data_IF_173631854396
#
_entry.id   IF_173631854396
#
_cell.length_a   1.000
_cell.length_b   1.000
_cell.length_c   1.000
_cell.angle_alpha   90.00
_cell.angle_beta   90.00
_cell.angle_gamma   90.00
#
_symmetry.space_group_name_H-M   'P 1'
#
loop_
_entity.id
_entity.type
_entity.pdbx_description
1 polymer ?
#
# COMPACT_ATOMS: atom_id res chain seq x y z
N UNK A 1 7.57 -32.49 17.46
CA UNK A 1 8.26 -32.36 16.55
C UNK A 1 7.28 -32.54 15.56
N UNK A 2 6.56 -31.01 14.91
CA UNK A 2 5.72 -31.01 13.71
C UNK A 2 6.73 -31.89 12.56
N UNK A 3 6.23 -32.86 11.90
CA UNK A 3 7.01 -33.68 10.51
C UNK A 3 7.27 -32.24 9.91
N UNK A 4 8.88 -32.18 9.16
CA UNK A 4 8.96 -30.98 8.39
C UNK A 4 8.33 -31.67 7.02
N UNK A 5 7.22 -30.88 6.55
CA UNK A 5 6.91 -31.18 5.06
C UNK A 5 6.63 -30.32 3.92
N UNK A 6 7.04 -30.44 3.03
CA UNK A 6 6.61 -29.89 1.88
C UNK A 6 5.16 -29.61 1.50
N UNK A 7 5.06 -28.28 1.48
CA UNK A 7 3.22 -28.14 0.92
C UNK A 7 3.24 -27.76 -0.55
N UNK A 8 2.47 -27.87 -1.08
CA UNK A 8 2.05 -26.57 -2.43
C UNK A 8 1.63 -25.57 -2.28
N UNK A 9 2.42 -24.50 -2.71
CA UNK A 9 1.94 -23.11 -2.61
C UNK A 9 0.31 -22.82 -3.49
N UNK A 10 -0.44 -22.62 -3.30
CA UNK A 10 -1.82 -22.03 -3.88
C UNK A 10 -2.27 -21.12 -3.84
N UNK A 11 -3.22 -20.31 -4.72
CA UNK A 11 -3.91 -19.12 -5.05
C UNK A 11 -3.17 -17.91 -4.76
N UNK A 12 -3.80 -17.17 -3.61
CA UNK A 12 -2.73 -16.20 -3.34
C UNK A 12 -1.17 -16.23 -2.37
N UNK A 13 -0.56 -17.50 -2.16
CA UNK A 13 0.55 -17.60 -1.76
C UNK A 13 1.53 -17.94 -2.87
N UNK A 14 0.76 -18.64 -3.89
CA UNK A 14 1.33 -18.99 -5.15
C UNK A 14 1.72 -17.52 -6.34
N UNK A 15 0.89 -16.50 -6.33
CA UNK A 15 1.20 -15.64 -6.97
C UNK A 15 1.93 -14.21 -5.85
N UNK A 16 2.05 -14.18 -4.60
CA UNK A 16 3.00 -13.61 -4.06
C UNK A 16 4.14 -13.95 -4.24
N UNK A 17 4.47 -15.90 -4.30
CA UNK A 17 5.91 -15.93 -4.03
C UNK A 17 6.40 -15.48 -5.81
N UNK A 18 5.41 -15.62 -6.67
CA UNK A 18 6.00 -15.52 -8.04
C UNK A 18 6.26 -13.88 -7.96
N UNK A 19 5.15 -13.06 -7.68
CA UNK A 19 5.89 -11.77 -7.54
C UNK A 19 7.04 -10.89 -7.12
N UNK A 20 7.17 -11.88 -5.95
CA UNK A 20 8.46 -11.57 -4.49
C UNK A 20 9.65 -12.50 -6.06
N UNK A 21 9.47 -12.95 -6.67
CA UNK A 21 10.83 -13.79 -6.84
C UNK A 21 10.77 -12.52 -8.49
N UNK A 22 9.86 -12.20 -9.11
CA UNK A 22 9.85 -11.47 -10.26
C UNK A 22 10.23 -10.02 -9.92
N UNK A 23 10.22 -9.56 -8.48
CA UNK A 23 10.77 -8.31 -7.65
C UNK A 23 12.28 -8.33 -7.70
N UNK A 24 12.96 -9.71 -7.89
CA UNK A 24 14.79 -9.56 -7.58
C UNK A 24 15.38 -8.91 -9.39
N UNK A 25 14.24 -8.69 -10.20
CA UNK A 25 14.82 -8.36 -11.21
C UNK A 25 14.90 -7.30 -11.64
N UNK A 26 14.03 -6.24 -10.50
CA UNK A 26 13.53 -5.22 -10.64
C UNK A 26 15.07 -4.09 -9.54
N UNK A 27 15.85 -3.82 -10.45
CA UNK A 27 16.89 -2.98 -10.08
C UNK A 27 16.57 -1.86 -9.20
N UNK A 28 16.72 -1.30 -7.94
CA UNK A 28 16.08 -0.41 -6.55
C UNK A 28 16.91 0.57 -6.21
N UNK A 29 16.63 1.85 -5.98
CA UNK A 29 17.27 2.74 -5.27
C UNK A 29 16.41 3.43 -4.61
N UNK A 30 17.09 3.22 -3.07
CA UNK A 30 16.23 3.57 -1.76
C UNK A 30 17.04 5.08 -1.28
N UNK A 31 15.86 5.75 -1.16
CA UNK A 31 15.76 6.91 -0.22
C UNK A 31 14.98 6.71 1.04
N UNK A 32 15.61 6.89 1.99
CA UNK A 32 15.62 7.33 3.42
C UNK A 32 15.58 9.07 3.68
N UNK A 33 14.45 9.15 4.33
CA UNK A 33 14.33 10.63 4.57
C UNK A 33 13.27 11.09 6.26
N UNK A 34 13.86 11.76 7.18
CA UNK A 34 13.22 11.74 8.45
C UNK A 34 12.49 13.32 8.04
N UNK A 35 10.95 13.28 8.85
CA UNK A 35 10.33 14.01 8.54
C UNK A 35 9.69 14.63 10.11
N UNK A 36 9.95 15.98 10.13
CA UNK A 36 9.54 16.28 11.12
C UNK A 36 7.74 15.98 11.52
N UNK A 37 6.69 15.73 12.08
CA UNK A 37 5.75 14.63 12.11
C UNK A 37 4.50 15.54 13.67
N UNK A 38 4.91 16.66 14.03
CA UNK A 38 4.49 16.95 14.90
C UNK A 38 3.04 17.59 14.62
N UNK A 39 2.58 18.01 13.56
CA UNK A 39 1.94 18.88 12.70
C UNK A 39 1.12 18.09 11.92
N UNK A 40 1.81 16.84 11.94
CA UNK A 40 0.78 15.64 11.39
C UNK A 40 0.06 15.05 12.86
N UNK A 41 0.83 14.82 13.40
CA UNK A 41 0.08 14.39 14.86
C UNK A 41 -1.06 14.92 15.61
N UNK A 42 -0.89 16.54 14.92
CA UNK A 42 -1.67 17.80 15.89
C UNK A 42 -2.86 17.47 14.84
N UNK A 43 -2.77 17.47 13.46
CA UNK A 43 -4.28 17.36 12.31
C UNK A 43 -5.17 16.30 12.79
N UNK A 44 -4.27 15.20 13.15
CA UNK A 44 -4.96 14.06 13.15
C UNK A 44 -5.59 13.42 13.83
N UNK A 45 -5.06 14.36 15.24
CA UNK A 45 -5.72 14.56 17.09
C UNK A 45 -7.15 15.70 16.38
N UNK A 46 -6.68 16.60 15.97
CA UNK A 46 -8.11 17.62 15.42
C UNK A 46 -9.07 16.78 15.14
N UNK A 47 -8.34 15.98 13.41
CA UNK A 47 -10.07 15.46 12.23
C UNK A 47 -10.54 14.49 13.23
N UNK A 48 -9.41 13.86 14.32
CA UNK A 48 -10.24 12.76 15.14
C UNK A 48 -11.23 12.83 16.28
N UNK A 49 -10.79 14.24 16.97
CA UNK A 49 -12.07 14.61 17.21
C UNK A 49 -13.08 15.48 16.52
N UNK A 50 -12.84 16.03 15.87
CA UNK A 50 -14.27 16.43 14.69
C UNK A 50 -15.08 14.99 14.48
N UNK A 51 -14.50 13.76 13.99
CA UNK A 51 -15.35 12.61 13.63
C UNK A 51 -15.92 11.98 14.80
N UNK A 52 -15.35 12.26 15.83
CA UNK A 52 -16.08 11.29 16.76
C UNK A 52 -16.95 12.03 16.73
N UNK A 53 -17.79 13.92 17.07
CA UNK A 53 -18.58 14.64 17.26
C UNK A 53 -19.36 14.08 15.86
N UNK A 54 -18.95 13.84 15.03
CA UNK A 54 -20.34 14.18 13.68
C UNK A 54 -20.33 12.60 13.20
N UNK A 55 -19.66 11.78 12.65
CA UNK A 55 -20.02 10.59 11.63
C UNK A 55 -18.80 9.56 12.10
N UNK A 56 -18.62 9.72 13.41
CA UNK A 56 -17.44 8.53 13.96
C UNK A 56 -16.56 7.93 13.04
N UNK A 57 -15.64 6.89 13.36
CA UNK A 57 -14.73 6.41 12.47
C UNK A 57 -13.16 7.39 13.61
N UNK A 58 -12.32 6.86 12.96
CA UNK A 58 -10.75 7.82 12.99
C UNK A 58 -10.12 7.53 12.02
N UNK A 59 -9.18 8.37 11.88
CA UNK A 59 -8.19 8.77 10.98
C UNK A 59 -6.87 8.40 11.47
N UNK A 60 -5.58 7.00 10.74
CA UNK A 60 -4.42 6.66 10.95
C UNK A 60 -3.61 7.68 10.42
N UNK A 61 -2.24 7.58 10.24
CA UNK A 61 -1.36 8.33 10.08
C UNK A 61 -1.14 7.73 8.54
N UNK A 62 -1.20 6.49 7.65
CA UNK A 62 -1.25 5.85 6.85
C UNK A 62 -3.08 6.60 5.89
N UNK A 63 -3.72 7.14 6.54
CA UNK A 63 -4.56 7.60 5.89
C UNK A 63 -4.05 9.14 5.55
N UNK A 64 -3.47 9.81 6.19
CA UNK A 64 -3.05 11.15 6.27
C UNK A 64 -1.49 10.80 4.80
N UNK A 65 -1.08 10.30 5.16
CA UNK A 65 0.19 9.78 4.51
C UNK A 65 -0.28 9.22 3.28
N UNK A 66 -1.23 8.42 2.79
CA UNK A 66 -1.37 7.64 1.24
C UNK A 66 -2.24 8.90 0.38
N UNK A 67 -3.20 10.04 1.16
CA UNK A 67 -4.10 10.89 0.48
C UNK A 67 -2.59 11.86 0.06
N UNK A 68 -1.82 11.96 1.29
CA UNK A 68 -0.56 12.99 0.61
C UNK A 68 0.39 12.22 -0.78
N UNK A 69 0.85 11.15 -0.92
CA UNK A 69 1.49 10.22 -1.92
C UNK A 69 0.52 10.66 -2.77
N UNK A 70 -0.86 10.46 -3.14
CA UNK A 70 -1.74 10.66 -4.18
C UNK A 70 -1.69 12.35 -4.73
N UNK A 71 -1.59 12.77 -3.52
CA UNK A 71 -1.67 14.91 -4.14
C UNK A 71 -0.48 15.13 -4.51
N UNK A 72 1.36 14.33 -4.09
CA UNK A 72 2.22 14.51 -4.52
C UNK A 72 2.34 14.02 -5.82
N UNK A 73 1.89 12.71 -6.16
CA UNK A 73 1.71 12.13 -7.20
C UNK A 73 0.77 12.85 -8.53
N UNK A 74 -0.26 13.38 -8.29
CA UNK A 74 -0.81 14.42 -9.25
C UNK A 74 -0.03 15.58 -9.48
N UNK A 75 0.81 15.99 -8.66
CA UNK A 75 1.98 17.02 -8.70
C UNK A 75 2.84 17.25 -9.91
N UNK A 76 3.46 15.38 -9.23
CA UNK A 76 4.53 15.06 -10.03
C UNK A 76 4.50 13.91 -10.72
N UNK A 77 3.61 13.45 -11.99
CA UNK A 77 3.15 12.42 -12.67
C UNK A 77 4.01 11.59 -13.18
N UNK A 78 5.35 11.97 -13.80
CA UNK A 78 6.31 11.17 -13.68
C UNK A 78 6.78 10.07 -12.52
N UNK A 79 6.32 10.18 -11.15
CA UNK A 79 6.65 9.74 -10.53
C UNK A 79 5.29 8.28 -10.27
N UNK A 80 4.28 8.50 -10.97
CA UNK A 80 3.13 7.53 -11.55
C UNK A 80 3.51 6.45 -12.68
N UNK A 81 4.73 7.06 -13.25
CA UNK A 81 4.69 5.68 -14.56
C UNK A 81 5.10 4.37 -14.03
N UNK A 82 4.96 4.12 -14.87
CA UNK A 82 5.39 2.36 -15.10
C UNK A 82 6.79 2.05 -16.17
N UNK A 83 7.06 0.95 -15.73
CA UNK A 83 8.31 0.42 -16.99
C UNK A 83 7.70 -0.91 -17.35
N UNK A 84 7.41 -1.13 -19.04
CA UNK A 84 7.43 -1.90 -19.78
C UNK A 84 8.31 -2.18 -20.73
N UNK A 85 8.79 -3.48 -20.97
CA UNK A 85 9.76 -4.17 -22.34
C UNK A 85 8.80 -4.75 -23.07
N UNK A 86 9.57 -4.85 -23.87
CA UNK A 86 9.01 -5.46 -25.14
C UNK A 86 9.83 -5.94 -26.41
N UNK A 87 10.45 -7.17 -26.14
CA UNK A 87 11.72 -7.45 -27.49
C UNK A 87 12.75 -6.31 -26.92
N UNK A 88 13.60 -6.10 -27.38
CA UNK A 88 14.51 -4.83 -27.45
C UNK A 88 14.66 -3.29 -27.15
N UNK A 89 12.88 -3.22 -27.04
CA UNK A 89 12.37 -1.76 -26.81
C UNK A 89 11.63 -1.93 -25.10
N UNK A 90 12.26 -0.53 -24.98
CA UNK A 90 12.06 0.15 -23.63
C UNK A 90 10.99 1.25 -23.65
N UNK A 91 9.37 0.82 -22.37
CA UNK A 91 8.82 1.67 -22.84
C UNK A 91 8.59 2.47 -20.75
N UNK A 92 8.57 3.68 -21.19
CA UNK A 92 7.93 4.33 -19.57
C UNK A 92 6.31 4.55 -19.97
N UNK A 93 5.59 3.97 -19.15
CA UNK A 93 4.20 4.09 -19.42
C UNK A 93 3.40 4.82 -18.37
N UNK A 94 2.54 5.84 -18.81
CA UNK A 94 1.76 6.68 -18.19
C UNK A 94 0.63 5.88 -17.60
N UNK A 95 -0.02 5.84 -16.53
CA UNK A 95 -0.89 5.07 -16.22
C UNK A 95 -2.03 6.48 -16.27
N UNK A 96 -3.34 5.74 -16.67
CA UNK A 96 -4.37 6.58 -16.82
C UNK A 96 -4.91 7.57 -15.56
N UNK A 97 -4.75 6.64 -14.22
CA UNK A 97 -4.92 6.80 -13.20
C UNK A 97 -4.05 6.55 -12.02
N UNK A 98 -4.15 7.15 -10.86
CA UNK A 98 -3.42 7.20 -9.41
C UNK A 98 -3.99 5.97 -8.81
N UNK A 99 -3.84 4.28 -8.62
CA UNK A 99 -3.94 3.20 -8.05
C UNK A 99 -3.08 3.00 -6.86
N UNK A 100 -3.92 3.57 -5.39
CA UNK A 100 -2.62 3.14 -4.54
C UNK A 100 -3.20 2.06 -3.88
N UNK A 101 -1.81 1.04 -3.89
CA UNK A 101 -1.88 0.28 -2.79
C UNK A 101 -1.20 -0.39 -1.90
N UNK A 102 -2.26 -0.43 -0.61
CA UNK A 102 -2.04 -0.67 0.41
C UNK A 102 -1.70 -2.02 1.15
N UNK A 103 -0.34 -1.97 1.58
CA UNK A 103 -0.29 -3.16 2.17
C UNK A 103 -0.99 -3.45 3.64
N UNK A 104 -1.94 -4.74 4.04
CA UNK A 104 -2.72 -4.72 4.86
C UNK A 104 -2.49 -5.72 5.20
N UNK A 105 -2.40 -6.25 6.59
CA UNK A 105 -1.84 -6.99 7.48
C UNK A 105 -3.04 -8.18 8.45
N UNK A 106 -3.42 -8.82 8.00
CA UNK A 106 -4.48 -9.50 8.06
C UNK A 106 -3.58 -11.01 9.09
N UNK A 107 -4.56 -10.95 10.53
CA UNK A 107 -4.14 -11.98 11.33
C UNK A 107 -5.19 -13.36 10.73
N UNK A 108 -4.35 -14.29 11.26
CA UNK A 108 -4.69 -15.53 10.89
C UNK A 108 -5.79 -16.43 12.05
N UNK A 109 -6.85 -16.73 12.42
CA UNK A 109 -7.26 -17.62 13.28
C UNK A 109 -6.65 -18.65 13.76
N UNK A 110 -5.23 -19.16 13.46
CA UNK A 110 -3.95 -19.89 14.27
C UNK A 110 -3.13 -18.65 14.52
N UNK A 111 -3.02 -17.72 14.76
CA UNK A 111 -2.35 -16.78 14.65
C UNK A 111 -1.01 -16.40 14.00
N UNK A 112 -1.45 -17.05 12.73
CA UNK A 112 -0.56 -16.92 11.15
C UNK A 112 -0.99 -15.16 10.89
N UNK A 113 0.11 -14.48 9.99
CA UNK A 113 -0.46 -13.48 9.64
C UNK A 113 -0.19 -13.42 8.20
N UNK A 114 -0.72 -13.22 7.34
CA UNK A 114 -0.09 -13.09 6.16
C UNK A 114 -0.86 -11.17 5.59
N UNK A 115 0.41 -11.01 4.61
CA UNK A 115 0.20 -9.40 4.04
C UNK A 115 -0.69 -9.76 2.74
N UNK A 116 -1.59 -8.67 2.56
CA UNK A 116 -1.81 -8.29 1.51
C UNK A 116 -2.12 -7.22 0.61
N UNK A 117 -1.28 -7.19 -0.47
CA UNK A 117 -1.94 -5.39 -1.41
C UNK A 117 -2.96 -5.34 -2.01
N UNK A 118 -3.76 -4.63 -1.98
CA UNK A 118 -5.25 -4.19 -2.62
C UNK A 118 -5.04 -2.84 -2.67
N UNK A 119 -5.51 -2.13 -3.78
CA UNK A 119 -5.82 -0.91 -4.34
C UNK A 119 -6.61 -0.24 -4.39
N UNK A 120 -6.88 0.80 -4.03
CA UNK A 120 -7.86 1.95 -3.72
C UNK A 120 -7.79 2.34 -5.55
N UNK A 121 -8.91 2.73 -5.98
CA UNK A 121 -8.76 2.99 -7.59
C UNK A 121 -8.89 4.42 -7.75
N UNK A 122 -8.07 4.97 -8.55
CA UNK A 122 -9.10 6.34 -8.96
C UNK A 122 -8.85 7.33 -8.19
N UNK A 123 -7.43 7.15 -7.57
CA UNK A 123 -7.58 8.10 -6.06
C UNK A 123 -7.43 9.53 -5.80
N UNK A 124 -6.54 9.97 -7.27
CA UNK A 124 -6.62 11.49 -7.85
C UNK A 124 -7.87 11.91 -7.90
N UNK A 125 -8.84 10.97 -8.06
CA UNK A 125 -10.54 11.54 -8.07
C UNK A 125 -11.06 12.25 -6.90
N UNK A 126 -10.35 11.32 -5.99
CA UNK A 126 -10.74 11.51 -4.12
C UNK A 126 -10.94 12.80 -3.34
N UNK A 127 -11.70 13.31 -3.46
CA UNK A 127 -11.46 14.66 -2.04
C UNK A 127 -10.90 13.26 -1.02
N UNK A 128 -10.48 13.86 0.35
CA UNK A 128 -10.13 13.58 1.55
C UNK A 128 -11.49 12.79 2.15
N UNK A 129 -12.06 12.99 2.15
CA UNK A 129 -13.15 12.18 3.08
C UNK A 129 -13.64 11.33 2.12
N UNK A 130 -13.66 11.42 0.88
CA UNK A 130 -13.62 9.91 0.09
C UNK A 130 -12.66 9.10 0.22
N UNK A 131 -11.49 9.99 0.20
CA UNK A 131 -10.51 8.75 0.26
C UNK A 131 -10.37 7.97 1.31
N UNK A 132 -10.93 8.65 2.58
CA UNK A 132 -11.08 7.59 3.77
C UNK A 132 -11.73 6.86 3.74
N UNK A 133 -13.25 7.14 3.13
CA UNK A 133 -13.97 5.98 2.81
C UNK A 133 -13.87 4.93 2.14
N UNK A 134 -13.06 5.23 0.82
CA UNK A 134 -12.35 4.36 0.53
C UNK A 134 -11.64 3.29 0.66
N UNK A 135 -10.66 4.02 1.70
CA UNK A 135 -9.68 3.44 2.63
C UNK A 135 -10.33 2.34 3.69
N UNK A 136 -11.58 2.80 4.05
CA UNK A 136 -11.62 1.56 5.32
C UNK A 136 -12.88 0.97 4.94
N UNK A 137 -13.36 1.22 3.40
CA UNK A 137 -14.07 0.25 3.02
C UNK A 137 -12.79 -1.36 2.56
N UNK A 138 -11.76 -0.80 1.50
CA UNK A 138 -10.61 -1.87 1.42
C UNK A 138 -10.09 -2.58 2.18
N UNK A 139 -9.70 -2.22 3.41
CA UNK A 139 -9.50 -2.50 4.82
C UNK A 139 -10.25 -3.33 4.97
N UNK A 140 -11.58 -3.33 5.22
CA UNK A 140 -12.77 -3.55 6.03
C UNK A 140 -13.18 -5.04 5.33
N UNK A 141 -13.20 -5.07 4.19
CA UNK A 141 -13.47 -5.91 2.77
C UNK A 141 -11.92 -7.23 3.06
N UNK A 142 -11.14 -6.42 2.93
CA UNK A 142 -9.94 -7.26 3.47
C UNK A 142 -10.15 -8.08 4.93
N UNK A 143 -10.67 -7.63 5.60
CA UNK A 143 -10.64 -8.24 6.67
C UNK A 143 -11.54 -9.38 6.89
N UNK A 144 -12.80 -8.96 6.14
CA UNK A 144 -14.11 -9.71 5.80
C UNK A 144 -13.47 -10.86 5.17
N UNK A 145 -12.70 -11.16 4.79
CA UNK A 145 -12.25 -12.41 3.10
C UNK A 145 -13.05 -12.03 2.01
N UNK A 146 -13.16 -10.73 1.63
CA UNK A 146 -14.23 -10.35 0.50
C UNK A 146 -13.73 -9.42 -0.44
N UNK A 147 -12.19 -9.32 -0.87
CA UNK A 147 -11.33 -8.95 -1.93
C UNK A 147 -11.55 -9.80 -3.14
N UNK A 148 -11.61 -8.82 -4.07
CA UNK A 148 -11.86 -9.58 -5.43
C UNK A 148 -10.61 -9.41 -6.46
N UNK A 149 -10.53 -10.33 -7.38
CA UNK A 149 -9.52 -10.43 -8.29
C UNK A 149 -9.23 -9.03 -8.99
N UNK A 150 -10.23 -8.06 -9.36
CA UNK A 150 -9.72 -6.32 -9.64
C UNK A 150 -8.96 -5.75 -7.97
N UNK A 151 -9.60 -6.02 -6.56
CA UNK A 151 -8.72 -5.37 -5.65
C UNK A 151 -7.63 -5.73 -6.15
N UNK A 152 -6.40 -6.95 -6.20
CA UNK A 152 -5.17 -6.93 -6.16
C UNK A 152 -4.68 -6.46 -7.59
N UNK A 153 -5.49 -6.20 -8.66
CA UNK A 153 -5.01 -5.49 -10.21
C UNK A 153 -4.56 -3.81 -9.77
N UNK A 154 -4.13 -3.32 -10.88
CA UNK A 154 -3.61 -2.41 -11.66
C UNK A 154 -3.46 -1.34 -10.71
N UNK A 155 -2.19 -1.72 -9.50
CA UNK A 155 -1.51 -1.17 -8.40
C UNK A 155 -0.32 -0.19 -9.03
N UNK A 156 -0.49 1.41 -9.09
CA UNK A 156 0.92 1.84 -9.52
C UNK A 156 1.50 2.61 -8.44
N UNK A 157 1.28 3.15 -7.47
CA UNK A 157 1.94 3.19 -6.15
C UNK A 157 1.48 2.34 -5.04
N UNK A 158 2.59 1.68 -4.38
CA UNK A 158 2.41 1.40 -3.00
C UNK A 158 2.94 1.97 -1.84
N UNK A 159 2.02 1.47 -1.23
CA UNK A 159 2.11 2.39 0.48
C UNK A 159 2.33 0.87 1.45
N UNK A 160 3.19 0.80 2.07
CA UNK A 160 2.75 -0.13 3.25
C UNK A 160 3.76 0.47 4.92
N UNK A 161 2.75 0.28 5.79
CA UNK A 161 3.09 0.32 7.02
C UNK A 161 3.19 -0.63 8.01
N UNK A 162 4.54 -0.53 8.42
CA UNK A 162 4.98 -1.79 9.16
C UNK A 162 4.07 -2.15 10.59
N UNK A 163 3.71 -0.90 10.56
CA UNK A 163 2.76 -0.67 12.29
C UNK A 163 3.50 -0.63 12.97
N UNK A 164 2.94 -0.53 14.09
CA UNK A 164 3.29 -0.48 15.89
C UNK A 164 4.76 -1.37 16.93
N UNK A 165 5.06 -2.27 15.66
CA UNK A 165 5.92 -3.59 16.25
C UNK A 165 7.72 -2.88 16.00
N UNK A 166 8.03 -1.44 15.98
CA UNK A 166 8.95 -1.00 16.80
C UNK A 166 9.88 -0.68 15.27
N UNK A 167 9.57 -1.18 14.05
CA UNK A 167 10.15 -1.12 13.03
C UNK A 167 10.84 0.28 12.52
N UNK A 168 11.93 -0.02 12.57
CA UNK A 168 12.83 1.54 12.35
C UNK A 168 13.04 2.01 10.76
N UNK A 169 13.35 0.84 10.21
CA UNK A 169 13.60 0.95 8.33
C UNK A 169 13.14 -0.14 7.78
N UNK A 170 12.06 -0.01 7.29
CA UNK A 170 11.91 -1.37 5.70
C UNK A 170 12.02 -0.92 4.66
N UNK A 171 12.87 -1.67 3.77
CA UNK A 171 13.24 -1.47 2.25
C UNK A 171 11.99 -2.05 2.00
N UNK A 172 11.16 -1.69 1.26
CA UNK A 172 10.25 -2.37 0.32
C UNK A 172 10.91 -3.00 -1.09
N UNK A 173 10.27 -3.96 -1.32
CA UNK A 173 10.60 -4.43 -2.97
C UNK A 173 9.74 -3.49 -4.18
N UNK A 174 9.77 -3.28 -5.14
CA UNK A 174 9.70 -2.91 -6.13
C UNK A 174 8.31 -4.18 -6.89
N UNK A 175 7.37 -4.23 -7.11
CA UNK A 175 6.61 -5.19 -8.06
C UNK A 175 7.20 -4.87 -9.36
N UNK A 176 7.65 -6.12 -10.68
CA UNK A 176 7.74 -5.91 -11.59
C UNK A 176 6.57 -4.89 -12.46
N UNK A 177 7.48 -3.50 -12.96
CA UNK A 177 6.72 -2.67 -13.95
C UNK A 177 6.49 -1.42 -12.48
N UNK A 178 6.18 -1.12 -11.60
CA UNK A 178 6.06 -0.25 -10.55
C UNK A 178 7.20 0.58 -10.64
N UNK A 179 7.43 1.58 -10.76
CA UNK A 179 8.67 2.75 -10.25
C UNK A 179 8.69 3.23 -9.14
N UNK A 180 7.39 3.35 -8.34
CA UNK A 180 7.45 3.59 -6.97
C UNK A 180 6.80 2.80 -5.71
N UNK A 181 7.46 3.31 -4.42
CA UNK A 181 7.45 2.49 -3.42
C UNK A 181 7.78 3.26 -2.13
N UNK A 182 6.34 3.07 -1.55
CA UNK A 182 6.95 4.25 -0.49
C UNK A 182 6.51 3.05 0.85
N UNK A 183 7.36 3.09 2.25
CA UNK A 183 7.11 2.98 3.50
C UNK A 183 7.45 4.08 4.19
N UNK A 184 6.22 3.67 5.58
CA UNK A 184 6.12 4.49 6.11
C UNK A 184 6.58 3.90 7.47
N UNK A 185 7.53 4.49 8.60
CA UNK A 185 8.22 3.61 9.89
C UNK A 185 7.38 4.49 10.86
N UNK A 186 5.96 5.19 11.08
CA UNK A 186 5.63 5.81 11.96
C UNK A 186 4.90 4.91 13.27
N UNK A 187 5.73 4.95 14.34
CA UNK A 187 4.77 4.57 15.50
C UNK A 187 3.02 4.98 15.80
N UNK A 188 2.18 4.00 15.59
CA UNK A 188 0.93 4.80 15.77
C UNK A 188 0.57 4.55 17.28
#
# INVERSE_FOLDING_TARGET
YKRQGEFQLKGAFKAIAKNMNESLEVPTATTVRDMPVKLMFENRALVNDHLKRTRGGKISFTHIIGYAIVQAAKLHPDMNKNYKEDGNKFYAVQPEHINLGLAIDLPGKDGSRSLVVAAIKETEKLAFNEFIDAYEDIVKRARDGKLTMDDFSGVTIQLTNPGGIGTRHSIPRLTKGCLLYTSDAADE
#
